data_IF_467639397359
#
_entry.id   IF_467639397359
#
_cell.length_a   1.000
_cell.length_b   1.000
_cell.length_c   1.000
_cell.angle_alpha   90.00
_cell.angle_beta   90.00
_cell.angle_gamma   90.00
#
_symmetry.space_group_name_H-M   'P 1'
#
loop_
_entity.id
_entity.type
_entity.pdbx_description
1 polymer ?
#
# COMPACT_ATOMS: atom_id res chain seq x y z
N UNK A 1 14.02 1.05 -15.38
CA UNK A 1 15.13 0.52 -15.15
C UNK A 1 16.51 0.75 -14.68
N UNK A 2 17.28 2.50 -14.79
CA UNK A 2 18.47 2.11 -13.93
C UNK A 2 18.23 2.21 -12.66
N UNK A 3 17.40 2.91 -11.99
CA UNK A 3 16.97 2.89 -10.80
C UNK A 3 16.27 1.62 -9.94
N UNK A 4 15.51 0.91 -10.53
CA UNK A 4 15.09 -0.22 -10.41
C UNK A 4 16.09 -1.09 -9.99
N UNK A 5 17.20 -1.06 -10.98
CA UNK A 5 18.22 -2.31 -10.92
C UNK A 5 18.91 -1.69 -9.56
N UNK A 6 19.31 -1.09 -9.28
CA UNK A 6 19.66 0.31 -8.07
C UNK A 6 19.44 -0.12 -6.79
N UNK A 7 18.45 -0.49 -7.19
CA UNK A 7 17.39 -0.63 -6.14
C UNK A 7 16.92 -2.45 -5.35
N UNK A 8 17.39 -3.33 -6.60
CA UNK A 8 16.72 -4.20 -6.61
C UNK A 8 18.16 -4.68 -6.30
N UNK A 9 19.46 -4.76 -6.63
CA UNK A 9 20.71 -4.93 -6.37
C UNK A 9 20.82 -4.61 -4.75
N UNK A 10 20.39 -3.63 -4.30
CA UNK A 10 20.47 -3.33 -2.93
C UNK A 10 19.71 -3.93 -1.59
N UNK A 11 18.40 -4.67 -2.34
CA UNK A 11 17.63 -5.44 -1.20
C UNK A 11 18.33 -6.84 -1.69
N UNK A 12 18.86 -7.58 -2.45
CA UNK A 12 19.42 -8.19 -2.96
C UNK A 12 21.02 -8.20 -1.48
N UNK A 13 21.37 -7.10 -1.58
CA UNK A 13 22.82 -7.35 -0.82
C UNK A 13 22.28 -7.43 0.75
N UNK A 14 21.32 -7.08 0.75
CA UNK A 14 20.71 -6.52 2.18
C UNK A 14 19.95 -7.91 2.69
N UNK A 15 19.90 -8.90 2.16
CA UNK A 15 18.78 -10.14 2.41
C UNK A 15 17.51 -9.82 2.51
N UNK A 16 17.25 -8.65 2.09
CA UNK A 16 15.79 -8.11 2.37
C UNK A 16 14.90 -8.84 1.03
N UNK A 17 15.27 -9.06 -0.15
CA UNK A 17 14.66 -9.64 -1.29
C UNK A 17 15.62 -11.05 -1.77
N UNK A 18 14.92 -11.18 -3.14
CA UNK A 18 15.84 -12.41 -3.57
C UNK A 18 17.03 -12.30 -3.98
N UNK A 19 17.74 -12.95 -4.65
CA UNK A 19 19.19 -12.69 -4.31
C UNK A 19 19.00 -12.35 -6.23
N UNK A 20 20.25 -11.40 -6.61
CA UNK A 20 20.40 -11.15 -8.17
C UNK A 20 21.45 -11.83 -8.76
N UNK A 21 20.90 -12.82 -9.33
CA UNK A 21 22.48 -13.58 -10.29
C UNK A 21 23.09 -12.76 -12.07
N UNK A 22 22.12 -11.80 -12.60
CA UNK A 22 22.50 -11.44 -13.18
C UNK A 22 21.09 -10.55 -14.04
N UNK A 23 22.10 -8.92 -14.59
CA UNK A 23 20.92 -8.26 -15.35
C UNK A 23 21.51 -8.11 -16.60
N UNK A 24 20.50 -7.77 -17.43
CA UNK A 24 21.00 -7.51 -18.84
C UNK A 24 20.11 -6.53 -19.41
N UNK A 25 19.89 -5.68 -20.53
CA UNK A 25 18.81 -4.86 -21.31
C UNK A 25 17.16 -5.41 -21.05
N UNK A 26 17.32 -6.76 -21.29
CA UNK A 26 15.64 -7.76 -21.46
C UNK A 26 15.39 -7.47 -20.26
N UNK A 27 15.97 -7.71 -19.23
CA UNK A 27 15.55 -8.37 -17.91
C UNK A 27 16.54 -8.64 -17.17
N UNK A 28 16.30 -9.53 -16.06
CA UNK A 28 16.66 -10.11 -14.74
C UNK A 28 16.67 -11.29 -14.46
N UNK A 29 17.88 -11.81 -14.01
CA UNK A 29 18.26 -13.55 -13.68
C UNK A 29 17.90 -13.32 -11.74
N UNK A 30 16.92 -14.11 -11.08
CA UNK A 30 16.92 -13.67 -9.73
C UNK A 30 17.13 -15.06 -9.29
N UNK A 31 16.71 -15.19 -7.71
CA UNK A 31 16.60 -16.69 -6.97
C UNK A 31 14.91 -16.63 -7.14
N UNK A 32 14.96 -17.93 -7.25
CA UNK A 32 13.59 -18.93 -7.03
C UNK A 32 13.47 -18.91 -5.62
N UNK A 33 12.04 -18.31 -5.48
CA UNK A 33 12.20 -18.51 -4.04
C UNK A 33 10.81 -19.68 -3.59
N UNK A 34 11.14 -21.25 -3.00
CA UNK A 34 10.08 -21.85 -3.17
C UNK A 34 9.05 -21.49 -1.66
N UNK A 35 8.21 -20.95 -2.23
CA UNK A 35 6.79 -20.09 -1.98
C UNK A 35 5.60 -20.19 -2.27
N UNK A 36 4.31 -19.31 -1.36
CA UNK A 36 2.97 -18.76 -2.12
C UNK A 36 2.86 -17.67 -1.82
N UNK A 37 2.16 -16.73 -2.33
CA UNK A 37 1.33 -15.94 -2.10
C UNK A 37 0.55 -16.12 -1.02
N UNK A 38 0.21 -14.94 0.30
CA UNK A 38 -1.09 -14.93 1.08
C UNK A 38 -2.23 -14.88 0.43
N UNK A 39 -3.18 -15.43 0.93
CA UNK A 39 -4.60 -14.91 0.54
C UNK A 39 -4.80 -13.34 1.22
N UNK A 40 -5.93 -12.67 1.05
CA UNK A 40 -6.62 -11.47 1.54
C UNK A 40 -7.07 -11.78 3.30
N UNK A 41 -7.49 -13.11 3.14
CA UNK A 41 -7.94 -13.65 4.94
C UNK A 41 -7.11 -13.82 5.51
N UNK A 42 -5.24 -14.33 5.04
CA UNK A 42 -4.76 -14.51 5.93
C UNK A 42 -3.51 -13.12 6.55
N UNK A 43 -3.83 -12.18 5.93
CA UNK A 43 -3.76 -10.85 6.20
C UNK A 43 -4.24 -10.61 7.73
N UNK A 44 -5.19 -10.89 8.17
CA UNK A 44 -5.93 -10.92 9.61
C UNK A 44 -5.30 -11.70 10.52
N UNK A 45 -4.46 -12.75 10.21
CA UNK A 45 -4.17 -13.60 10.81
C UNK A 45 -2.80 -12.52 12.15
N UNK A 46 -2.88 -12.89 13.43
CA UNK A 46 -2.36 -12.11 14.49
C UNK A 46 -0.30 -12.42 14.21
N UNK A 47 -0.45 -13.37 13.75
CA UNK A 47 1.46 -13.74 13.54
C UNK A 47 1.85 -13.22 12.02
N UNK A 48 0.42 -13.56 11.31
CA UNK A 48 1.80 -12.63 10.10
C UNK A 48 1.18 -11.33 9.68
N UNK A 49 0.03 -10.29 10.44
CA UNK A 49 0.09 -9.18 11.12
C UNK A 49 1.43 -8.52 11.53
N UNK A 50 1.37 -9.47 12.54
CA UNK A 50 3.15 -8.88 13.31
C UNK A 50 4.33 -8.88 12.47
N UNK A 51 3.65 -10.24 11.94
CA UNK A 51 5.26 -10.24 10.90
C UNK A 51 5.53 -9.01 9.16
N UNK A 52 4.59 -9.12 9.04
CA UNK A 52 4.05 -7.67 8.14
C UNK A 52 4.75 -6.81 8.58
N UNK A 53 4.25 -6.70 9.80
CA UNK A 53 4.79 -5.02 10.46
C UNK A 53 6.20 -4.73 11.15
N UNK A 54 7.04 -6.12 11.63
CA UNK A 54 7.91 -6.40 11.38
C UNK A 54 9.10 -5.87 10.11
N UNK A 55 8.36 -6.54 9.24
CA UNK A 55 9.10 -6.51 7.46
C UNK A 55 9.23 -5.28 7.30
N UNK A 56 8.23 -4.45 7.43
CA UNK A 56 7.61 -2.92 6.93
C UNK A 56 8.76 -2.41 8.12
N UNK A 57 8.42 -2.23 8.85
CA UNK A 57 9.26 -1.67 9.86
C UNK A 57 10.53 -1.57 9.57
N UNK A 58 11.29 -2.79 8.93
CA UNK A 58 12.90 -3.22 8.59
C UNK A 58 13.21 -2.32 7.23
N UNK A 59 11.78 -2.62 6.21
CA UNK A 59 11.96 -1.85 4.99
C UNK A 59 11.60 -0.61 5.38
N UNK A 60 11.31 0.40 6.05
CA UNK A 60 11.30 1.72 6.44
C UNK A 60 12.78 2.28 6.59
N UNK A 61 13.52 1.24 7.85
CA UNK A 61 14.65 1.53 8.01
C UNK A 61 15.54 1.72 7.27
N UNK A 62 15.42 1.63 5.91
CA UNK A 62 16.58 1.21 4.77
C UNK A 62 17.19 2.40 4.22
N UNK A 63 18.32 3.05 4.47
CA UNK A 63 19.07 3.90 3.64
C UNK A 63 19.25 4.10 2.16
N UNK A 64 18.22 4.52 1.55
CA UNK A 64 18.53 3.93 -0.43
C UNK A 64 18.83 5.17 -0.81
N UNK A 65 19.85 5.43 -1.98
CA UNK A 65 20.54 6.14 -2.62
C UNK A 65 19.33 7.33 -3.68
N UNK A 66 18.25 6.83 -3.21
CA UNK A 66 17.11 8.09 -3.99
C UNK A 66 16.79 9.39 -2.92
N UNK A 67 16.02 10.06 -4.40
CA UNK A 67 15.70 11.48 -3.34
C UNK A 67 14.53 11.14 -2.19
N UNK A 68 14.79 11.84 -1.24
CA UNK A 68 14.24 11.75 -0.17
C UNK A 68 12.89 12.43 0.58
N UNK A 69 12.85 13.67 -0.42
CA UNK A 69 11.85 14.59 -0.52
C UNK A 69 10.40 13.76 -1.04
N UNK A 70 9.28 13.75 0.30
CA UNK A 70 8.19 12.84 -0.68
C UNK A 70 7.06 13.12 -1.68
N UNK A 71 8.25 13.59 -2.44
CA UNK A 71 7.17 14.34 -3.87
C UNK A 71 6.11 13.07 -4.62
N UNK A 72 6.55 11.84 -4.31
CA UNK A 72 6.36 10.86 -5.24
C UNK A 72 4.24 10.38 -4.99
N UNK A 73 3.57 11.04 -3.74
CA UNK A 73 2.53 10.59 -3.50
C UNK A 73 1.40 11.53 -3.94
N UNK A 74 2.49 13.01 -3.95
CA UNK A 74 1.48 13.54 -4.01
C UNK A 74 1.54 14.23 -6.00
N UNK A 75 2.92 14.13 -6.27
CA UNK A 75 3.39 14.43 -7.50
C UNK A 75 2.51 13.65 -8.00
N UNK A 76 2.72 11.92 -8.44
CA UNK A 76 1.86 11.10 -9.15
C UNK A 76 0.18 10.93 -8.88
N UNK A 77 -0.31 11.34 -7.73
CA UNK A 77 -1.91 11.50 -7.96
C UNK A 77 -2.36 12.97 -8.53
N UNK A 78 -1.16 13.71 -8.65
CA UNK A 78 -1.35 15.07 -9.67
C UNK A 78 -1.51 14.92 -11.28
N UNK A 79 -0.29 13.89 -11.54
CA UNK A 79 -0.32 13.95 -12.71
C UNK A 79 -1.35 12.47 -13.04
N UNK A 80 -1.57 11.94 -12.40
CA UNK A 80 -3.07 10.87 -12.38
C UNK A 80 -4.42 11.52 -12.75
N UNK A 81 -4.43 12.40 -12.18
CA UNK A 81 -5.85 13.21 -12.03
C UNK A 81 -5.55 13.90 -13.58
N UNK A 82 -4.32 14.77 -13.98
CA UNK A 82 -4.52 15.61 -15.30
C UNK A 82 -4.83 14.41 -16.29
N UNK A 83 -4.29 13.15 -16.36
CA UNK A 83 -4.32 12.52 -17.17
C UNK A 83 -6.11 11.65 -17.30
N UNK A 84 -6.45 11.49 -15.64
CA UNK A 84 -8.04 11.15 -15.69
C UNK A 84 -9.37 12.19 -16.41
N UNK A 85 -8.59 13.22 -16.15
CA UNK A 85 -9.75 14.60 -16.16
C UNK A 85 -9.50 14.75 -18.36
N UNK A 86 -8.54 13.77 -18.82
CA UNK A 86 -8.44 14.07 -20.09
C UNK A 86 -8.94 13.04 -20.84
N UNK A 87 -9.45 11.81 -19.89
CA UNK A 87 -10.06 10.18 -21.06
C UNK A 87 -11.23 10.64 -21.24
N UNK A 88 -11.60 9.89 -22.31
CA UNK A 88 -12.70 9.86 -23.29
C UNK A 88 -12.91 8.27 -23.44
N UNK A 89 -13.80 7.73 -22.88
CA UNK A 89 -14.17 5.91 -23.65
C UNK A 89 -15.48 6.62 -24.64
N UNK A 90 -14.97 5.20 -25.70
CA UNK A 90 -16.04 4.55 -26.76
C UNK A 90 -17.01 4.03 -26.05
N UNK A 91 -17.33 3.49 -25.37
CA UNK A 91 -18.36 2.35 -24.68
C UNK A 91 -18.88 3.13 -23.88
N UNK A 92 -20.30 3.79 -24.06
CA UNK A 92 -21.17 4.24 -23.28
C UNK A 92 -20.98 3.89 -21.69
N UNK A 93 -21.27 2.42 -21.05
CA UNK A 93 -20.81 1.79 -20.00
C UNK A 93 -20.00 2.17 -19.31
N UNK A 94 -18.59 2.56 -19.82
CA UNK A 94 -17.56 3.06 -19.06
C UNK A 94 -17.68 4.39 -19.26
N UNK A 95 -18.02 5.54 -20.22
CA UNK A 95 -18.67 7.00 -20.03
C UNK A 95 -19.38 7.09 -19.00
N UNK A 96 -19.96 6.34 -18.59
CA UNK A 96 -21.08 6.40 -17.24
C UNK A 96 -20.78 6.40 -16.19
N UNK A 97 -19.91 5.01 -15.83
CA UNK A 97 -18.59 4.89 -14.78
C UNK A 97 -17.49 6.28 -14.37
N UNK A 98 -16.82 6.37 -15.60
CA UNK A 98 -16.53 7.61 -15.68
C UNK A 98 -17.06 8.68 -15.06
N UNK A 99 -18.02 9.32 -15.57
CA UNK A 99 -18.65 10.48 -15.40
C UNK A 99 -19.57 10.24 -13.98
N UNK A 100 -19.84 9.72 -13.09
CA UNK A 100 -19.93 9.39 -12.00
C UNK A 100 -19.19 9.39 -10.90
N UNK A 101 -17.51 8.96 -11.63
CA UNK A 101 -16.73 9.51 -10.41
C UNK A 101 -15.69 10.92 -10.82
N UNK A 102 -16.11 11.66 -11.93
CA UNK A 102 -15.94 13.26 -11.83
C UNK A 102 -16.90 13.74 -11.19
N UNK A 103 -18.56 13.08 -11.15
CA UNK A 103 -19.16 13.99 -10.26
C UNK A 103 -18.79 14.27 -9.06
N UNK A 104 -17.95 13.75 -8.32
CA UNK A 104 -17.24 13.92 -6.76
C UNK A 104 -16.41 15.43 -7.16
N UNK A 105 -16.07 16.15 -8.03
CA UNK A 105 -15.17 17.23 -8.05
C UNK A 105 -13.65 16.82 -7.65
N UNK A 106 -13.12 15.28 -8.27
CA UNK A 106 -11.88 15.23 -7.54
C UNK A 106 -10.80 16.32 -7.50
N UNK A 107 -10.81 17.31 -8.73
CA UNK A 107 -9.83 18.12 -8.52
C UNK A 107 -9.84 19.23 -6.69
N UNK A 108 -11.21 19.08 -6.49
CA UNK A 108 -11.32 19.36 -5.15
C UNK A 108 -10.95 18.54 -4.04
N UNK A 109 -11.67 17.44 -4.52
CA UNK A 109 -11.18 16.65 -2.93
C UNK A 109 -9.78 16.40 -2.97
N UNK A 110 -9.16 16.65 -3.85
CA UNK A 110 -7.36 16.43 -4.18
C UNK A 110 -7.12 17.06 -3.28
N UNK A 111 -7.27 18.68 -3.30
CA UNK A 111 -6.83 19.64 -2.64
C UNK A 111 -7.42 19.73 -1.05
N UNK A 112 -8.61 19.51 -0.55
CA UNK A 112 -9.25 18.83 0.46
C UNK A 112 -8.16 17.63 1.04
N UNK A 113 -7.88 16.70 0.45
CA UNK A 113 -7.11 15.46 0.93
C UNK A 113 -5.35 15.82 1.23
N UNK A 114 -5.00 16.90 0.60
CA UNK A 114 -3.71 17.63 0.53
C UNK A 114 -3.50 18.43 1.77
N UNK A 115 -4.52 19.31 2.09
CA UNK A 115 -4.60 20.04 3.48
C UNK A 115 -4.52 19.05 4.57
N UNK A 116 -5.55 18.31 4.73
CA UNK A 116 -5.22 17.33 5.73
C UNK A 116 -4.33 16.53 6.32
N UNK A 117 -3.40 15.96 5.05
CA UNK A 117 -2.40 15.26 5.32
C UNK A 117 -1.43 16.38 5.49
N UNK A 118 -1.25 17.50 4.91
CA UNK A 118 -0.24 18.72 5.15
C UNK A 118 -0.52 18.66 7.00
N UNK A 119 -1.67 18.83 7.61
CA UNK A 119 -1.96 18.68 8.86
C UNK A 119 -1.96 17.61 9.38
N UNK A 120 -1.38 16.64 9.13
CA UNK A 120 -1.16 15.19 9.83
C UNK A 120 1.00 14.69 9.72
N UNK A 121 0.93 15.02 11.09
CA UNK A 121 2.67 14.44 10.92
C UNK A 121 2.76 13.29 10.35
N UNK A 122 3.71 12.86 9.49
CA UNK A 122 4.04 11.30 9.01
C UNK A 122 5.69 11.30 8.73
N UNK A 123 6.32 10.39 9.10
CA UNK A 123 8.10 10.40 8.93
C UNK A 123 8.08 10.06 7.78
N UNK A 124 8.86 10.62 7.06
CA UNK A 124 9.63 10.44 5.55
C UNK A 124 10.23 9.21 5.83
N UNK A 125 10.19 8.06 5.11
CA UNK A 125 10.81 6.64 5.09
C UNK A 125 10.91 6.23 3.81
N UNK A 126 11.71 4.84 3.49
CA UNK A 126 11.11 4.63 2.59
C UNK A 126 10.51 3.33 2.64
N UNK A 127 9.31 3.56 1.76
CA UNK A 127 8.18 2.74 1.53
C UNK A 127 7.99 2.01 0.58
N UNK A 128 7.35 0.76 0.97
CA UNK A 128 7.09 -0.19 -0.06
C UNK A 128 5.97 0.22 -1.51
N UNK A 129 5.03 1.51 -0.61
CA UNK A 129 4.30 1.60 -1.17
C UNK A 129 2.83 0.57 -1.95
N UNK A 130 2.89 -0.66 -2.17
CA UNK A 130 2.34 -1.83 -2.75
C UNK A 130 2.03 -2.85 -1.78
N UNK A 131 1.99 -2.42 -0.25
CA UNK A 131 2.43 -3.91 0.74
C UNK A 131 0.79 -4.67 0.42
N UNK A 132 0.21 -5.63 -0.65
CA UNK A 132 -0.69 -5.99 -0.52
C UNK A 132 -0.26 -7.58 -0.54
N UNK A 133 -0.88 -8.97 -0.05
CA UNK A 133 -0.73 -10.20 -0.25
C UNK A 133 -0.11 -10.45 -1.42
N UNK A 134 -0.84 -10.00 -2.30
CA UNK A 134 0.02 -10.92 -3.79
C UNK A 134 1.62 -10.52 -3.60
N UNK A 135 2.04 -9.52 -2.56
CA UNK A 135 3.34 -9.13 -2.87
C UNK A 135 4.76 -9.40 -1.46
N UNK A 136 3.60 -11.03 -0.58
CA UNK A 136 3.75 -11.09 0.50
C UNK A 136 4.04 -12.24 0.20
N UNK A 137 5.04 -13.09 -0.07
CA UNK A 137 5.61 -14.77 0.37
C UNK A 137 5.36 -15.49 1.37
N UNK A 138 4.83 -16.17 1.51
CA UNK A 138 4.67 -17.28 2.39
C UNK A 138 5.79 -18.48 1.85
N UNK A 139 7.01 -18.52 2.92
CA UNK A 139 7.95 -19.55 2.62
C UNK A 139 8.01 -20.85 3.25
N UNK A 140 7.94 -21.74 1.95
CA UNK A 140 8.16 -23.59 1.74
C UNK A 140 8.80 -23.57 3.25
N UNK A 141 8.04 -24.88 4.06
CA UNK A 141 8.89 -25.17 5.42
C UNK A 141 8.93 -24.59 6.45
N UNK A 142 8.52 -23.13 6.27
CA UNK A 142 8.46 -22.11 7.69
C UNK A 142 7.22 -21.58 8.37
N UNK A 143 6.10 -22.93 7.86
CA UNK A 143 4.79 -22.54 7.63
C UNK A 143 4.09 -22.61 9.33
N UNK A 144 4.96 -23.28 10.31
CA UNK A 144 4.95 -23.52 11.73
C UNK A 144 5.76 -22.85 12.02
N UNK A 145 6.71 -21.83 11.76
CA UNK A 145 8.00 -20.95 12.40
C UNK A 145 6.79 -19.52 12.97
N UNK A 146 7.07 -19.55 14.09
CA UNK A 146 6.46 -18.15 14.56
C UNK A 146 7.27 -16.80 14.16
N UNK A 147 7.89 -16.95 13.87
CA UNK A 147 8.50 -15.63 12.95
C UNK A 147 9.60 -16.04 11.69
N UNK A 148 9.85 -15.05 10.51
CA UNK A 148 10.35 -15.35 9.60
C UNK A 148 10.55 -16.22 8.51
N UNK A 149 8.95 -16.28 8.28
CA UNK A 149 8.13 -17.21 7.24
C UNK A 149 7.35 -15.97 5.92
N UNK A 150 7.78 -14.90 6.00
CA UNK A 150 7.23 -14.44 5.29
C UNK A 150 8.43 -13.65 4.79
N UNK A 151 8.36 -12.60 3.25
CA UNK A 151 9.27 -11.87 2.50
C UNK A 151 8.21 -11.14 1.79
N UNK A 152 8.78 -9.84 1.38
CA UNK A 152 8.20 -8.88 0.79
C UNK A 152 9.22 -8.49 -0.62
N UNK A 153 8.40 -8.72 -1.43
CA UNK A 153 8.67 -8.67 -2.91
C UNK A 153 7.63 -7.30 -3.48
N UNK A 154 8.31 -7.49 -4.90
CA UNK A 154 7.95 -6.74 -5.95
C UNK A 154 8.30 -5.08 -5.65
N UNK A 155 8.82 -4.42 -5.28
CA UNK A 155 9.43 -3.07 -5.15
C UNK A 155 9.44 -2.08 -6.52
N UNK A 156 8.62 -2.12 -7.70
CA UNK A 156 8.62 -1.01 -8.24
C UNK A 156 8.30 0.28 -7.70
N UNK A 157 6.67 0.18 -7.09
CA UNK A 157 6.44 1.20 -6.68
C UNK A 157 7.30 1.89 -5.60
N UNK A 158 8.07 1.24 -4.93
CA UNK A 158 9.15 1.91 -3.60
C UNK A 158 9.39 2.93 -3.77
N UNK A 159 9.51 3.76 -3.00
CA UNK A 159 9.86 5.56 -2.77
C UNK A 159 10.25 5.83 -1.46
N UNK A 160 11.32 7.03 -1.39
CA UNK A 160 10.65 7.49 -0.34
C UNK A 160 9.52 8.20 -0.31
N UNK A 161 8.59 7.62 0.82
CA UNK A 161 7.23 8.17 1.30
C UNK A 161 6.82 8.69 2.37
N UNK A 162 5.75 8.98 2.52
CA UNK A 162 5.23 8.94 4.67
C UNK A 162 4.56 7.36 4.48
N UNK A 163 5.57 7.26 6.13
CA UNK A 163 4.91 6.41 6.60
C UNK A 163 3.47 5.47 6.80
N UNK A 164 2.57 6.57 7.12
CA UNK A 164 1.35 6.84 7.23
C UNK A 164 0.68 6.15 6.12
N UNK A 165 1.53 6.14 4.91
CA UNK A 165 0.54 5.85 3.17
C UNK A 165 1.14 4.37 3.46
N UNK A 166 2.31 3.97 4.00
CA UNK A 166 2.43 2.40 3.46
C UNK A 166 1.72 1.49 4.61
N UNK A 167 1.71 1.68 5.67
CA UNK A 167 0.43 0.60 6.44
C UNK A 167 -0.37 1.63 6.49
N UNK A 168 -1.16 2.53 5.92
CA UNK A 168 -2.41 3.18 5.57
C UNK A 168 -2.96 2.52 4.35
N UNK A 169 -2.31 2.29 3.46
CA UNK A 169 -2.35 1.41 2.13
C UNK A 169 -2.28 -0.57 2.55
N UNK A 170 -1.67 -0.60 3.46
CA UNK A 170 -2.00 -2.12 3.81
C UNK A 170 -2.71 -2.29 4.48
N UNK A 171 -3.44 -1.58 5.34
CA UNK A 171 -4.69 -1.60 5.75
C UNK A 171 -5.93 -1.85 4.48
N UNK A 172 -6.17 -0.67 3.93
CA UNK A 172 -7.12 -0.63 2.60
C UNK A 172 -6.90 -2.24 2.17
N UNK A 173 -5.80 -3.03 1.98
CA UNK A 173 -5.66 -4.00 1.13
C UNK A 173 -6.47 -5.54 1.95
N UNK A 174 -7.00 -5.02 2.99
CA UNK A 174 -7.74 -6.40 3.66
C UNK A 174 -8.96 -5.88 3.36
N UNK A 175 -9.50 -5.10 2.75
CA UNK A 175 -10.60 -5.10 2.03
C UNK A 175 -10.94 -5.60 0.29
N UNK A 176 -9.66 -6.04 -0.09
CA UNK A 176 -9.93 -6.15 -1.24
C UNK A 176 -8.94 -7.40 -1.85
N UNK A 177 -10.22 -8.80 -2.07
CA UNK A 177 -9.46 -10.01 -2.91
C UNK A 177 -9.33 -10.18 -4.64
N UNK A 178 -8.31 -10.12 -4.54
CA UNK A 178 -7.77 -10.22 -6.39
C UNK A 178 -7.92 -11.39 -6.72
N UNK A 179 -8.50 -12.84 -6.31
CA UNK A 179 -8.26 -13.74 -6.62
C UNK A 179 -9.75 -14.38 -6.75
N UNK A 180 -10.71 -13.57 -7.23
CA UNK A 180 -12.12 -13.89 -7.48
C UNK A 180 -12.18 -13.86 -8.79
N UNK A 181 -12.38 -15.01 -9.60
CA UNK A 181 -12.45 -15.38 -11.01
C UNK A 181 -13.25 -14.94 -11.76
N UNK A 182 -14.05 -14.36 -11.30
CA UNK A 182 -15.19 -13.46 -12.40
C UNK A 182 -14.82 -12.32 -12.03
N UNK A 183 -15.25 -11.25 -13.47
CA UNK A 183 -15.48 -10.15 -13.47
C UNK A 183 -16.07 -9.68 -12.30
N UNK A 184 -16.13 -9.09 -12.09
CA UNK A 184 -14.90 -7.99 -12.63
C UNK A 184 -13.47 -8.22 -11.65
N UNK A 185 -13.37 -9.16 -11.66
CA UNK A 185 -12.02 -10.30 -11.15
C UNK A 185 -11.12 -9.41 -9.69
N UNK A 186 -12.80 -8.78 -8.95
CA UNK A 186 -11.89 -8.90 -7.53
C UNK A 186 -13.40 -8.98 -6.36
N UNK A 187 -13.02 -8.64 -5.14
CA UNK A 187 -14.22 -8.55 -4.40
C UNK A 187 -13.68 -7.69 -3.30
N UNK A 188 -14.89 -6.38 -2.85
CA UNK A 188 -14.38 -5.59 -2.12
C UNK A 188 -15.06 -6.14 -0.70
N UNK A 189 -14.92 -5.90 0.35
CA UNK A 189 -15.93 -6.13 1.59
C UNK A 189 -14.91 -4.74 2.41
N UNK A 190 -16.14 -4.02 2.50
CA UNK A 190 -15.71 -2.71 3.51
C UNK A 190 -15.57 -2.66 5.08
N UNK A 191 -16.21 -4.13 5.56
CA UNK A 191 -16.58 -4.91 6.88
C UNK A 191 -15.28 -5.64 7.51
N UNK A 192 -13.70 -5.78 6.20
CA UNK A 192 -12.85 -6.44 6.59
C UNK A 192 -11.60 -5.34 6.66
N UNK A 193 -11.60 -4.48 6.96
CA UNK A 193 -10.72 -2.88 7.06
C UNK A 193 -10.05 -3.47 8.41
N UNK A 194 -9.10 -3.44 9.06
CA UNK A 194 -8.67 -3.67 10.08
C UNK A 194 -9.35 -3.19 11.57
N UNK A 195 -10.36 -3.43 12.75
CA UNK A 195 -10.23 -3.28 13.52
C UNK A 195 -9.56 -2.33 14.40
N UNK A 196 -9.49 -0.94 14.94
CA UNK A 196 -8.48 -0.43 16.37
C UNK A 196 -8.35 -1.60 16.83
N UNK A 197 -8.54 -2.67 17.18
CA UNK A 197 -7.56 -3.89 17.83
C UNK A 197 -6.59 -4.41 17.36
N UNK A 198 -6.84 -4.69 15.74
CA UNK A 198 -6.03 -5.55 15.07
C UNK A 198 -5.01 -4.41 14.74
N UNK A 199 -5.34 -2.83 14.09
CA UNK A 199 -4.73 -2.23 14.24
C UNK A 199 -3.67 -2.05 15.28
N UNK A 200 -3.72 -1.53 16.12
CA UNK A 200 -3.10 -1.48 17.38
C UNK A 200 -1.87 -2.86 17.50
N UNK A 201 -2.55 -3.48 17.41
CA UNK A 201 -2.09 -5.35 17.08
C UNK A 201 -0.56 -5.33 15.73
N UNK A 202 -0.77 -4.45 14.88
CA UNK A 202 0.22 -3.78 14.23
C UNK A 202 0.92 -2.74 14.14
N UNK A 203 0.32 -1.98 14.56
CA UNK A 203 1.26 -0.66 14.81
C UNK A 203 2.16 -1.28 16.58
N UNK A 204 1.82 -1.70 17.04
CA UNK A 204 2.62 -2.10 18.40
C UNK A 204 3.89 -3.23 17.90
N UNK A 205 3.69 -4.18 17.03
CA UNK A 205 4.56 -4.44 16.76
C UNK A 205 5.39 -3.92 15.62
N UNK A 206 4.91 -3.32 14.57
CA UNK A 206 5.95 -2.42 13.71
C UNK A 206 6.44 -0.78 14.80
N UNK A 207 6.27 -0.12 15.75
CA UNK A 207 6.91 0.27 16.58
C UNK A 207 7.91 -0.51 17.30
N UNK A 208 7.72 -1.41 17.64
CA UNK A 208 9.05 -2.27 18.32
C UNK A 208 9.79 -2.62 17.39
N UNK A 209 10.13 -2.77 16.43
CA UNK A 209 10.53 -2.98 15.06
C UNK A 209 11.28 -1.66 14.59
N UNK A 210 10.55 -1.06 14.83
CA UNK A 210 10.75 0.66 14.16
C UNK A 210 12.02 1.22 15.29
N UNK A 211 11.36 1.78 16.09
CA UNK A 211 11.94 2.74 17.58
C UNK A 211 12.82 1.77 18.31
N UNK A 212 13.98 2.37 18.65
CA UNK A 212 14.75 2.19 19.39
C UNK A 212 14.80 2.57 20.66
N UNK A 213 14.54 1.70 21.61
CA UNK A 213 14.00 1.74 23.55
C UNK A 213 12.18 2.13 23.39
N UNK A 214 11.46 1.84 22.16
CA UNK A 214 10.06 1.17 22.67
C UNK A 214 9.74 0.83 23.51
N UNK A 215 10.54 -0.33 23.61
CA UNK A 215 9.77 -1.42 24.63
C UNK A 215 10.12 -0.88 26.24
N UNK A 216 11.20 0.25 25.95
CA UNK A 216 11.23 0.78 27.55
C UNK A 216 10.78 1.65 27.49
N UNK A 217 9.50 2.02 26.85
CA UNK A 217 8.46 3.44 27.52
C UNK A 217 7.33 2.57 28.17
N UNK A 218 6.93 3.55 28.98
CA UNK A 218 5.64 2.90 30.07
C UNK A 218 4.53 2.63 29.40
N UNK A 219 3.62 2.05 29.86
CA UNK A 219 2.27 1.76 28.86
C UNK A 219 1.77 3.00 28.61
N UNK A 220 1.64 3.71 29.04
CA UNK A 220 0.99 5.51 28.73
C UNK A 220 1.41 5.94 27.70
N UNK A 221 3.21 6.12 27.47
CA UNK A 221 4.05 6.50 26.53
C UNK A 221 3.90 5.39 25.17
N UNK A 222 3.64 4.61 25.35
CA UNK A 222 3.19 3.46 24.05
C UNK A 222 2.13 3.95 23.62
N UNK A 223 0.81 3.93 24.67
CA UNK A 223 -0.70 3.89 24.16
C UNK A 223 -0.73 4.92 23.53
N UNK A 224 -0.63 6.32 24.46
CA UNK A 224 -0.19 7.69 22.86
C UNK A 224 0.24 7.46 21.80
N UNK A 225 1.34 7.13 21.99
CA UNK A 225 2.24 7.15 20.48
C UNK A 225 1.59 6.10 19.68
N UNK A 226 1.32 5.18 19.78
CA UNK A 226 -0.20 3.60 19.23
C UNK A 226 -1.50 4.38 18.90
N UNK A 227 -1.78 5.55 19.77
CA UNK A 227 -3.11 6.15 19.13
C UNK A 227 -2.48 7.41 18.18
N UNK A 228 -1.30 7.91 18.55
CA UNK A 228 -1.02 9.34 17.41
C UNK A 228 -0.76 8.36 15.91
N UNK A 229 0.43 7.20 15.99
CA UNK A 229 0.19 6.40 14.50
C UNK A 229 -1.33 5.65 14.13
N UNK A 230 -2.24 5.30 14.84
CA UNK A 230 -3.82 5.32 14.75
C UNK A 230 -4.26 6.36 13.59
N UNK A 231 -4.31 7.37 14.05
CA UNK A 231 -5.16 8.58 13.40
C UNK A 231 -4.01 8.84 11.85
N UNK A 232 -2.72 9.02 11.98
CA UNK A 232 -1.81 9.36 10.74
C UNK A 232 -2.13 7.86 9.77
N UNK A 233 -2.11 6.71 10.64
CA UNK A 233 -1.98 5.92 8.93
C UNK A 233 -3.83 5.63 8.67
N UNK A 234 -4.53 6.13 9.17
CA UNK A 234 -6.22 6.01 8.87
C UNK A 234 -6.63 7.37 8.34
N UNK A 235 -5.60 8.16 8.60
CA UNK A 235 -5.97 9.46 7.10
C UNK A 235 -5.20 9.32 6.00
N UNK A 236 -4.18 8.50 5.84
CA UNK A 236 -3.25 8.54 5.26
C UNK A 236 -3.47 7.00 4.09
N UNK A 237 -4.80 6.88 4.86
CA UNK A 237 -5.62 5.31 3.63
C UNK A 237 -6.44 5.92 3.58
N UNK A 238 -7.15 7.58 3.06
CA UNK A 238 -7.84 7.93 2.19
C UNK A 238 -6.79 8.56 1.09
N UNK A 239 -4.99 8.61 1.17
CA UNK A 239 -4.10 8.48 0.04
C UNK A 239 -4.70 7.43 -0.65
N UNK A 240 -4.28 6.17 -0.04
CA UNK A 240 -4.29 4.47 -0.89
C UNK A 240 -5.59 4.91 -1.79
N UNK A 241 -6.80 5.06 -1.10
CA UNK A 241 -8.24 4.90 -2.07
C UNK A 241 -8.23 5.74 -2.90
N UNK A 242 -7.72 7.50 -3.03
CA UNK A 242 -7.43 8.35 -4.07
C UNK A 242 -6.38 8.27 -4.68
N UNK A 243 -5.42 7.78 -4.90
CA UNK A 243 -4.28 7.36 -5.55
C UNK A 243 -4.75 6.23 -6.61
N UNK A 244 -5.16 4.95 -5.90
CA UNK A 244 -5.51 3.49 -6.43
C UNK A 244 -7.08 3.78 -7.34
N UNK A 245 -7.50 4.69 -6.84
CA UNK A 245 -8.88 5.18 -7.71
C UNK A 245 -8.39 5.61 -8.78
N UNK A 246 -7.54 6.64 -8.66
CA UNK A 246 -6.83 7.48 -9.97
C UNK A 246 -6.03 6.30 -11.40
N UNK A 247 -5.31 5.37 -10.39
CA UNK A 247 -4.59 4.84 -11.03
C UNK A 247 -5.70 3.92 -11.98
N UNK A 248 -6.35 3.23 -11.18
CA UNK A 248 -7.00 2.25 -11.52
C UNK A 248 -8.25 3.26 -12.55
N UNK A 249 -8.51 4.13 -12.74
CA UNK A 249 -9.83 5.24 -13.54
C UNK A 249 -8.49 4.79 -15.28
N UNK A 250 -7.01 5.18 -15.16
CA UNK A 250 -5.94 5.11 -16.41
C UNK A 250 -6.25 4.12 -16.58
N UNK A 251 -5.67 2.86 -15.91
CA UNK A 251 -5.76 1.30 -16.15
C UNK A 251 -7.02 1.04 -17.51
N UNK A 252 -7.60 1.30 -16.99
CA UNK A 252 -9.54 1.56 -17.64
C UNK A 252 -9.22 1.56 -18.91
N UNK A 253 -7.91 2.69 -19.34
CA UNK A 253 -7.88 3.18 -21.05
C UNK A 253 -6.49 2.47 -21.30
N UNK A 254 -5.76 2.42 -20.58
CA UNK A 254 -4.25 1.56 -21.16
C UNK A 254 -4.08 0.22 -21.10
N UNK A 255 -4.33 -0.24 -19.92
CA UNK A 255 -4.23 -1.81 -19.76
C UNK A 255 -5.01 -2.57 -20.55
N UNK A 256 -4.33 -3.73 -20.98
CA UNK A 256 -4.28 -4.82 -21.82
C UNK A 256 -4.95 -6.05 -21.04
N UNK A 257 -4.79 -6.18 -19.85
CA UNK A 257 -5.48 -6.91 -18.20
C UNK A 257 -6.83 -6.98 -18.46
N UNK A 258 -7.16 -8.07 -18.59
CA UNK A 258 -8.84 -8.20 -18.24
C UNK A 258 -9.01 -7.88 -16.46
N UNK A 259 -9.55 -6.61 -16.41
CA UNK A 259 -9.76 -6.23 -14.94
C UNK A 259 -11.04 -5.36 -15.15
N UNK A 260 -11.78 -5.23 -13.83
CA UNK A 260 -12.90 -4.29 -13.91
C UNK A 260 -12.33 -3.43 -13.19
N UNK A 261 -11.40 -2.30 -14.18
CA UNK A 261 -10.50 -1.02 -13.52
C UNK A 261 -11.47 -0.32 -12.91
N UNK A 262 -12.78 0.38 -14.15
CA UNK A 262 -13.70 1.57 -13.54
C UNK A 262 -14.50 0.60 -12.13
N UNK A 263 -14.50 -0.37 -12.04
CA UNK A 263 -15.48 -1.04 -11.05
C UNK A 263 -14.65 -0.62 -9.11
N UNK A 264 -13.57 -1.40 -9.71
CA UNK A 264 -12.19 -0.66 -8.48
C UNK A 264 -12.42 0.56 -8.53
N UNK A 265 -12.44 1.46 -9.46
CA UNK A 265 -12.26 2.90 -8.98
C UNK A 265 -13.43 3.21 -8.34
N UNK A 266 -14.29 2.70 -8.79
CA UNK A 266 -15.35 3.22 -7.98
C UNK A 266 -15.56 2.43 -6.20
N UNK A 267 -15.06 1.58 -5.90
CA UNK A 267 -14.89 0.76 -5.22
C UNK A 267 -14.06 1.57 -4.52
N UNK A 268 -13.00 1.86 -4.56
CA UNK A 268 -11.73 2.72 -4.01
C UNK A 268 -12.92 4.18 -2.97
N UNK A 269 -13.28 4.66 -4.60
CA UNK A 269 -13.44 6.07 -3.83
C UNK A 269 -14.90 6.27 -2.76
N UNK A 270 -15.63 4.95 -3.01
CA UNK A 270 -16.46 4.62 -2.27
C UNK A 270 -16.11 4.64 -0.98
N UNK A 271 -15.31 3.64 -0.76
CA UNK A 271 -14.11 3.48 0.69
C UNK A 271 -13.86 4.49 1.25
N UNK A 272 -12.92 5.60 0.15
CA UNK A 272 -12.48 7.03 0.65
C UNK A 272 -13.69 7.48 1.42
N UNK A 273 -15.10 8.10 0.90
CA UNK A 273 -16.05 8.09 1.44
C UNK A 273 -16.27 7.66 2.37
N UNK A 274 -16.45 6.49 2.67
CA UNK A 274 -16.88 5.52 3.87
C UNK A 274 -15.63 6.28 4.86
N UNK A 275 -14.35 6.21 4.83
CA UNK A 275 -13.54 6.14 5.59
C UNK A 275 -13.64 7.84 6.06
N UNK A 276 -13.43 9.11 4.93
CA UNK A 276 -14.03 10.19 5.95
C UNK A 276 -14.98 10.53 6.84
N UNK A 277 -16.29 9.65 6.36
CA UNK A 277 -17.04 9.97 7.44
C UNK A 277 -17.03 9.11 8.82
N UNK A 278 -16.16 8.30 9.15
CA UNK A 278 -15.83 7.98 10.23
C UNK A 278 -14.58 8.16 10.84
N UNK A 279 -13.72 8.91 10.00
CA UNK A 279 -12.85 9.92 10.52
C UNK A 279 -13.34 11.31 10.70
N UNK A 280 -14.49 11.81 10.50
CA UNK A 280 -15.23 13.48 10.52
C UNK A 280 -14.22 13.99 9.53
N UNK A 281 -13.70 14.02 8.51
CA UNK A 281 -13.07 14.68 7.82
C UNK A 281 -13.72 15.14 6.28
#
# INVERSE_FOLDING_TARGET
>A
MVLESVMFAILAERALGPKLYGIFPQGRLEEFIPSRKLSTEELSLPDISAEIAEKMARFHGMKMPFNKEPKWLFGTMEKYLNQVLRIKFSKESRTRKLNKLLSYNLPQEMKNLRAMLEATSSPVVFCHNDCQEGNVLLLEGREDSEKQKLMLIDFEYSSYNYRGFDIGNHFCEWMYDYTYEKYPFFKASFLKYPSKKQQLHFISSYLSAFQDGFQNLSNEEKSKLEEEVLIEVNRFALASHFFWGLWSIIQAKISSIEFGYLEYALSRFDAYFDQKRKLKV
#
